data_IF_115238424448
#
_entry.id   IF_115238424448
#
_cell.length_a   1.000
_cell.length_b   1.000
_cell.length_c   1.000
_cell.angle_alpha   90.00
_cell.angle_beta   90.00
_cell.angle_gamma   90.00
#
_symmetry.space_group_name_H-M   'P 1'
#
loop_
_entity.id
_entity.type
_entity.pdbx_description
1 polymer ?
#
# COMPACT_ATOMS: atom_id res chain seq x y z
N UNK A 1 61.78 -33.76 35.90
CA UNK A 1 60.20 -34.15 35.52
C UNK A 1 59.26 -32.95 35.75
N UNK A 2 59.31 -31.90 34.65
CA UNK A 2 58.47 -30.78 34.94
C UNK A 2 57.03 -31.34 33.90
N UNK A 3 55.90 -31.11 34.64
CA UNK A 3 54.64 -30.98 34.24
C UNK A 3 54.02 -29.60 34.11
N UNK A 4 54.43 -29.22 32.55
CA UNK A 4 53.64 -28.23 32.15
C UNK A 4 51.93 -28.35 32.57
N UNK A 5 51.29 -27.74 33.45
CA UNK A 5 49.47 -27.92 32.88
C UNK A 5 49.17 -26.32 32.17
N UNK A 6 48.47 -27.06 31.03
CA UNK A 6 48.41 -26.50 29.70
C UNK A 6 47.06 -26.00 29.96
N UNK A 7 46.47 -24.41 29.83
CA UNK A 7 45.61 -23.13 30.51
C UNK A 7 45.22 -23.34 28.87
N UNK A 8 43.79 -23.89 28.83
CA UNK A 8 43.31 -24.04 27.62
C UNK A 8 42.25 -22.69 27.64
N UNK A 9 42.72 -21.76 27.23
CA UNK A 9 42.04 -20.53 26.79
C UNK A 9 40.75 -20.78 26.00
N UNK A 10 39.49 -21.15 26.59
CA UNK A 10 38.66 -20.96 25.09
C UNK A 10 38.19 -19.50 25.08
N UNK A 11 38.67 -18.56 24.12
CA UNK A 11 38.54 -17.92 23.41
C UNK A 11 36.62 -17.68 23.32
N UNK A 12 35.79 -17.73 23.83
CA UNK A 12 34.34 -17.66 23.52
C UNK A 12 34.66 -16.62 22.61
N UNK A 13 34.90 -15.97 21.45
CA UNK A 13 34.18 -15.37 20.47
C UNK A 13 33.00 -15.49 20.37
N UNK A 14 32.34 -14.90 20.74
CA UNK A 14 30.79 -14.15 21.10
C UNK A 14 31.16 -13.33 19.50
N UNK A 15 30.70 -13.67 18.34
CA UNK A 15 30.36 -13.22 17.21
C UNK A 15 28.92 -12.37 17.47
N UNK A 16 29.12 -11.03 18.14
CA UNK A 16 27.56 -10.71 18.19
C UNK A 16 27.58 -10.29 16.24
N UNK A 17 26.98 -11.19 15.91
CA UNK A 17 25.93 -11.15 15.00
C UNK A 17 25.17 -9.75 15.36
N UNK A 18 25.68 -8.87 14.86
CA UNK A 18 24.99 -7.33 14.42
C UNK A 18 23.92 -7.81 13.25
N UNK A 19 22.66 -8.33 13.95
CA UNK A 19 21.92 -8.21 12.43
C UNK A 19 21.54 -6.95 12.44
N UNK A 20 21.37 -6.26 11.24
CA UNK A 20 21.03 -5.25 10.59
C UNK A 20 19.80 -5.60 11.40
N UNK A 21 19.34 -5.13 12.06
CA UNK A 21 17.33 -4.63 12.38
C UNK A 21 17.44 -3.74 11.32
N UNK A 22 16.76 -4.52 10.16
CA UNK A 22 15.63 -3.40 8.93
C UNK A 22 14.93 -2.82 9.78
N UNK A 23 15.51 -1.49 10.37
CA UNK A 23 14.25 -0.29 10.79
C UNK A 23 12.72 -0.94 9.99
N UNK A 24 12.29 -1.80 10.63
CA UNK A 24 11.02 -1.91 10.40
C UNK A 24 10.16 -0.11 10.91
N UNK A 25 10.39 0.67 9.62
CA UNK A 25 9.81 2.13 10.10
C UNK A 25 8.28 1.89 9.78
N UNK A 26 8.14 2.76 10.70
CA UNK A 26 6.67 2.24 11.73
C UNK A 26 5.56 2.41 10.23
N UNK A 27 4.48 1.33 10.26
CA UNK A 27 3.75 1.59 9.14
C UNK A 27 3.10 2.69 8.94
N UNK A 28 3.16 3.08 7.70
CA UNK A 28 2.04 4.01 7.47
C UNK A 28 0.55 4.23 7.95
N UNK A 29 0.08 4.28 9.32
CA UNK A 29 -1.37 4.19 9.73
C UNK A 29 -1.89 5.62 8.80
N UNK A 30 -3.21 5.81 8.47
CA UNK A 30 -4.16 6.41 8.08
C UNK A 30 -5.09 6.02 7.01
N UNK A 31 -5.73 6.91 6.38
CA UNK A 31 -6.36 6.66 5.67
C UNK A 31 -5.40 6.92 4.34
N UNK A 32 -6.01 7.02 3.00
CA UNK A 32 -5.40 7.51 1.75
C UNK A 32 -5.25 8.97 1.81
N UNK A 33 -6.06 9.69 2.20
CA UNK A 33 -6.01 11.09 2.21
C UNK A 33 -5.33 11.68 3.39
N UNK A 34 -4.87 11.18 4.53
CA UNK A 34 -3.64 11.12 5.39
C UNK A 34 -2.51 11.30 5.09
N UNK A 35 -1.84 10.42 3.77
CA UNK A 35 -0.69 9.78 3.72
C UNK A 35 -0.32 10.01 2.45
N UNK A 36 -1.28 10.31 1.74
CA UNK A 36 -0.92 10.69 0.43
C UNK A 36 -1.53 11.72 -0.35
N UNK A 37 -0.71 12.47 -1.37
CA UNK A 37 -0.57 13.78 -1.90
C UNK A 37 -0.97 13.08 -3.10
N UNK A 38 -2.39 13.44 -4.20
CA UNK A 38 -3.06 13.26 -5.14
C UNK A 38 -3.02 14.27 -6.20
N UNK A 39 -2.28 15.98 -5.84
CA UNK A 39 -1.94 16.44 -6.98
C UNK A 39 -1.18 15.46 -7.81
N UNK A 40 -1.93 15.24 -9.19
CA UNK A 40 -1.28 14.64 -10.32
C UNK A 40 -1.56 13.56 -10.50
N UNK A 41 -2.22 12.95 -9.43
CA UNK A 41 -2.81 11.73 -9.43
C UNK A 41 -3.78 11.11 -10.80
N UNK A 42 -3.16 9.81 -11.37
CA UNK A 42 -3.41 9.19 -12.55
C UNK A 42 -3.85 7.89 -12.42
N UNK A 43 -5.31 7.14 -12.88
CA UNK A 43 -4.82 6.17 -13.08
C UNK A 43 -5.05 5.35 -14.62
N UNK A 44 -4.02 4.33 -14.43
CA UNK A 44 -3.51 3.83 -15.23
C UNK A 44 -3.83 2.48 -15.45
N UNK A 45 -4.08 1.54 -16.49
CA UNK A 45 -4.80 0.35 -16.83
C UNK A 45 -6.32 0.41 -15.88
N UNK A 46 -6.76 1.01 -15.32
CA UNK A 46 -8.34 1.41 -14.57
C UNK A 46 -7.98 0.90 -13.31
N UNK A 47 -6.66 0.54 -12.93
CA UNK A 47 -6.20 0.07 -11.57
C UNK A 47 -5.21 0.31 -10.76
N UNK A 48 -4.19 0.87 -11.47
CA UNK A 48 -3.16 1.80 -10.79
C UNK A 48 -3.57 2.99 -10.46
N UNK A 49 -3.16 3.49 -8.95
CA UNK A 49 -3.40 4.94 -8.83
C UNK A 49 -1.77 5.36 -8.67
N UNK A 50 -1.50 6.03 -9.25
CA UNK A 50 -0.61 6.62 -9.27
C UNK A 50 -0.98 8.08 -7.84
N UNK A 51 0.23 8.24 -6.77
CA UNK A 51 0.17 9.27 -5.86
C UNK A 51 1.16 9.56 -5.29
N UNK A 52 1.39 10.46 -4.99
CA UNK A 52 2.84 11.16 -4.04
C UNK A 52 2.32 10.79 -2.33
N UNK A 53 2.66 9.47 -1.91
CA UNK A 53 2.45 8.92 -0.60
C UNK A 53 4.13 9.27 0.18
N UNK A 54 3.55 9.45 1.40
CA UNK A 54 4.66 9.73 2.30
C UNK A 54 5.55 8.63 2.37
N UNK A 55 6.41 8.41 2.63
CA UNK A 55 7.59 6.96 2.60
C UNK A 55 7.75 6.59 4.37
N UNK A 56 8.34 6.01 4.59
CA UNK A 56 8.39 5.32 6.26
C UNK A 56 9.93 5.67 6.43
N UNK A 57 10.10 6.78 5.84
CA UNK A 57 12.02 7.39 6.47
C UNK A 57 11.59 8.85 6.52
N UNK A 58 11.23 8.45 8.40
CA UNK A 58 10.63 9.83 9.27
C UNK A 58 11.81 11.20 9.04
N UNK A 59 12.79 10.65 9.10
CA UNK A 59 14.21 11.56 8.72
C UNK A 59 14.41 12.55 7.71
N UNK A 60 13.33 12.27 6.55
CA UNK A 60 13.58 13.47 5.22
C UNK A 60 11.96 13.15 5.14
N UNK A 61 11.18 14.44 5.21
CA UNK A 61 9.46 14.29 4.78
C UNK A 61 9.52 14.02 3.30
N UNK A 62 9.73 13.02 2.56
CA UNK A 62 10.35 12.18 0.94
C UNK A 62 8.77 11.97 0.77
N UNK A 63 8.12 12.74 -0.13
CA UNK A 63 7.02 11.84 -0.50
C UNK A 63 7.29 11.24 -1.93
N UNK A 64 7.55 9.97 -1.80
CA UNK A 64 7.64 9.01 -3.01
C UNK A 64 6.64 8.80 -3.98
N UNK A 65 6.50 9.27 -5.25
CA UNK A 65 5.10 8.94 -6.21
C UNK A 65 5.22 7.36 -6.33
N UNK A 66 3.94 7.31 -6.00
CA UNK A 66 3.88 5.35 -5.77
C UNK A 66 2.79 5.38 -6.61
N UNK A 67 2.81 3.58 -7.50
CA UNK A 67 1.42 3.12 -7.73
C UNK A 67 1.15 2.13 -6.90
N UNK A 68 -0.16 2.45 -6.47
CA UNK A 68 -1.11 1.72 -5.73
C UNK A 68 -2.48 0.91 -6.33
N UNK A 69 -2.21 -0.39 -6.16
CA UNK A 69 -2.99 -1.11 -6.64
C UNK A 69 -4.49 -1.40 -6.17
N UNK A 70 -5.74 -0.50 -7.20
CA UNK A 70 -7.05 -0.84 -6.40
C UNK A 70 -7.45 -2.33 -6.58
N UNK A 71 -6.99 -2.20 -7.05
CA UNK A 71 -7.66 -4.30 -7.08
C UNK A 71 -7.95 -5.08 -5.84
N UNK A 72 -6.75 -3.85 -4.86
CA UNK A 72 -5.67 -4.81 -3.51
C UNK A 72 -7.34 -4.17 -2.36
N UNK A 73 -7.73 -3.25 -2.67
CA UNK A 73 -8.78 -2.70 -1.88
C UNK A 73 -10.06 -2.32 -2.58
N UNK A 74 -10.46 -2.07 -3.37
CA UNK A 74 -11.97 -2.08 -4.05
C UNK A 74 -12.69 -3.34 -4.71
N UNK A 75 -13.53 -3.55 -4.32
CA UNK A 75 -15.08 -4.47 -5.15
C UNK A 75 -15.89 -3.63 -5.73
N UNK A 76 -16.40 -4.65 -6.62
CA UNK A 76 -17.97 -4.36 -7.09
C UNK A 76 -19.00 -5.44 -6.26
N UNK A 77 -19.91 -4.34 -5.92
CA UNK A 77 -20.75 -5.39 -5.22
C UNK A 77 -22.25 -5.13 -6.05
N UNK A 78 -22.70 -5.89 -6.73
CA UNK A 78 -24.00 -5.48 -7.19
C UNK A 78 -23.75 -4.20 -8.65
N UNK A 79 -22.94 -4.00 -8.99
CA UNK A 79 -22.73 -2.84 -10.05
C UNK A 79 -22.49 -1.48 -8.98
N UNK A 80 -22.39 -1.35 -7.70
CA UNK A 80 -21.56 -0.54 -6.12
C UNK A 80 -20.34 -0.84 -6.25
N UNK A 81 -19.45 0.61 -6.59
CA UNK A 81 -17.87 0.14 -5.85
C UNK A 81 -18.28 0.35 -4.58
N UNK A 82 -17.12 -0.83 -3.71
CA UNK A 82 -17.39 -0.32 -1.99
C UNK A 82 -15.58 -0.99 -1.88
N UNK A 83 -15.33 -0.25 -0.71
CA UNK A 83 -13.98 -0.76 0.00
C UNK A 83 -13.89 -2.01 0.36
N UNK A 84 -12.98 -3.01 -0.33
CA UNK A 84 -12.93 -3.94 0.14
C UNK A 84 -11.97 -4.60 -0.22
N UNK A 85 -11.00 -5.16 0.75
CA UNK A 85 -9.39 -5.86 0.64
C UNK A 85 -10.00 -7.32 -0.59
N UNK A 86 -8.82 -7.05 -1.19
CA UNK A 86 -8.45 -7.91 -2.45
C UNK A 86 -9.96 -8.54 -3.40
N UNK A 87 -10.60 -6.77 -3.36
CA UNK A 87 -11.96 -6.67 -4.24
C UNK A 87 -11.88 -7.12 -5.48
N UNK A 88 -10.60 -7.07 -6.78
CA UNK A 88 -10.40 -7.01 -7.80
C UNK A 88 -11.47 -6.49 -8.21
N UNK A 89 -11.72 -5.57 -8.28
CA UNK A 89 -13.19 -4.68 -9.09
C UNK A 89 -13.17 -4.32 -10.65
N UNK A 90 -12.18 -4.68 -10.67
CA UNK A 90 -11.42 -4.40 -12.76
C UNK A 90 -12.11 -5.75 -13.35
N UNK A 91 -12.49 -6.79 -12.62
CA UNK A 91 -12.53 -7.83 -13.47
C UNK A 91 -13.87 -8.21 -13.87
N UNK A 92 -14.80 -6.61 -13.39
CA UNK A 92 -16.29 -6.47 -13.31
C UNK A 92 -16.67 -4.98 -13.24
N UNK A 93 -16.04 -3.95 -13.54
CA UNK A 93 -15.62 -2.41 -14.24
C UNK A 93 -15.01 -2.20 -15.01
N UNK A 94 -15.21 -1.35 -15.76
CA UNK A 94 -14.31 -0.55 -16.83
C UNK A 94 -14.54 1.31 -17.22
N UNK A 95 -14.23 1.36 -18.38
CA UNK A 95 -14.10 3.00 -18.03
C UNK A 95 -14.05 3.91 -16.66
N UNK A 96 -12.40 3.28 -16.11
CA UNK A 96 -12.73 4.31 -14.29
C UNK A 96 -12.01 4.99 -14.89
N UNK A 97 -12.24 6.33 -14.09
CA UNK A 97 -11.15 7.33 -13.68
C UNK A 97 -11.28 7.70 -12.18
N UNK A 98 -10.37 8.76 -12.01
CA UNK A 98 -10.19 9.30 -10.55
C UNK A 98 -10.02 10.97 -10.63
N UNK A 99 -10.82 11.58 -9.96
CA UNK A 99 -11.00 12.87 -9.60
C UNK A 99 -10.77 13.64 -7.80
N UNK A 100 -10.59 14.31 -8.68
CA UNK A 100 -10.34 15.28 -7.07
C UNK A 100 -11.56 16.12 -6.74
N UNK A 101 -12.63 16.48 -5.77
CA UNK A 101 -13.05 17.52 -5.79
C UNK A 101 -13.25 17.62 -4.69
N UNK A 102 -13.21 19.02 -3.55
CA UNK A 102 -13.39 19.43 -2.19
C UNK A 102 -11.84 18.69 -1.56
N UNK A 103 -10.47 18.31 -1.95
CA UNK A 103 -9.72 17.70 -1.52
C UNK A 103 -10.50 15.95 -1.08
N UNK A 104 -11.12 15.59 -1.43
CA UNK A 104 -11.64 14.31 -1.53
C UNK A 104 -11.52 13.35 -3.21
N UNK A 105 -10.87 12.13 -3.04
CA UNK A 105 -10.31 11.71 -4.38
C UNK A 105 -11.40 10.40 -4.54
N UNK A 106 -12.30 10.42 -5.39
CA UNK A 106 -12.96 9.79 -6.04
C UNK A 106 -12.76 8.68 -7.29
N UNK A 107 -12.91 7.34 -7.33
CA UNK A 107 -13.06 6.66 -8.29
C UNK A 107 -14.53 6.65 -8.41
N UNK A 108 -14.42 7.08 -9.93
CA UNK A 108 -15.29 6.25 -11.11
C UNK A 108 -15.35 5.42 -11.75
N UNK A 109 -16.16 4.36 -11.87
CA UNK A 109 -16.28 3.54 -13.10
C UNK A 109 -17.85 2.75 -13.52
N UNK A 110 -17.49 2.24 -14.36
CA UNK A 110 -18.81 2.02 -15.48
C UNK A 110 -19.13 0.59 -14.56
N UNK A 111 -19.71 -0.43 -13.91
CA UNK A 111 -19.82 -1.84 -13.12
C UNK A 111 -20.81 -2.50 -13.43
N UNK A 112 -20.33 -3.92 -13.58
CA UNK A 112 -21.88 -5.01 -13.91
C UNK A 112 -22.59 -5.07 -12.82
N UNK A 113 -23.44 -5.32 -12.93
CA UNK A 113 -24.62 -5.80 -11.45
C UNK A 113 -25.28 -7.19 -12.34
N UNK A 114 -25.15 -7.94 -11.10
CA UNK A 114 -26.12 -8.85 -11.65
C UNK A 114 -27.54 -9.64 -11.98
N UNK A 115 -27.88 -8.21 -12.75
CA UNK A 115 -28.90 -8.54 -14.12
C UNK A 115 -28.31 -8.43 -14.98
N UNK A 116 -26.83 -8.21 -15.55
CA UNK A 116 -26.21 -7.86 -16.84
C UNK A 116 -26.15 -6.58 -17.27
N UNK A 117 -26.60 -5.26 -16.32
CA UNK A 117 -26.86 -3.80 -16.70
C UNK A 117 -25.33 -3.27 -16.03
N UNK A 118 -25.59 -2.38 -16.88
CA UNK A 118 -24.10 -1.26 -16.81
C UNK A 118 -24.34 0.12 -15.73
N UNK A 119 -23.66 -0.09 -14.30
CA UNK A 119 -24.27 0.97 -13.67
C UNK A 119 -22.95 1.93 -13.09
N UNK A 120 -23.55 2.81 -13.46
CA UNK A 120 -22.61 4.30 -12.94
C UNK A 120 -21.82 4.12 -11.67
N UNK A 121 -21.14 3.69 -11.21
CA UNK A 121 -20.60 4.27 -9.58
C UNK A 121 -19.50 4.86 -9.05
N UNK A 122 -19.50 5.39 -8.48
CA UNK A 122 -18.50 6.61 -7.30
C UNK A 122 -17.99 6.10 -6.16
N UNK A 123 -16.88 5.75 -5.62
CA UNK A 123 -16.24 5.68 -4.56
C UNK A 123 -15.35 6.81 -3.88
N UNK A 124 -15.70 6.99 -2.63
CA UNK A 124 -14.54 7.93 -1.98
C UNK A 124 -13.80 6.96 -1.58
N UNK A 125 -12.01 7.42 -2.23
CA UNK A 125 -11.09 6.21 -1.66
C UNK A 125 -10.16 7.20 -0.46
N UNK A 126 -10.38 8.46 0.12
CA UNK A 126 -9.88 9.31 0.41
C UNK A 126 -10.43 8.91 2.38
N UNK A 127 -11.74 8.10 2.67
CA UNK A 127 -11.29 7.30 3.79
C UNK A 127 -10.92 5.75 4.04
N UNK A 128 -10.71 5.47 3.12
CA UNK A 128 -10.33 4.01 3.35
C UNK A 128 -9.07 3.67 3.73
N UNK A 129 -8.82 3.36 4.88
CA UNK A 129 -7.71 3.01 5.63
C UNK A 129 -6.96 1.13 4.86
N UNK A 130 -6.23 1.45 4.19
CA UNK A 130 -5.31 0.07 4.18
C UNK A 130 -4.81 -0.79 5.48
N UNK A 131 -4.67 -1.99 5.59
CA UNK A 131 -4.48 -2.62 6.63
C UNK A 131 -2.40 -2.05 6.53
N UNK A 132 -2.25 -1.91 5.46
CA UNK A 132 -0.89 -0.87 5.39
C UNK A 132 -0.98 -0.46 4.11
N UNK A 133 -0.24 0.58 3.87
CA UNK A 133 0.16 1.14 2.58
C UNK A 133 1.42 -0.27 1.70
N UNK A 134 1.87 -0.79 2.47
CA UNK A 134 2.83 -1.14 1.90
C UNK A 134 2.22 -2.60 1.04
N UNK A 135 1.61 -2.74 1.37
CA UNK A 135 1.20 -4.05 0.65
C UNK A 135 -0.06 -3.94 -0.69
N UNK A 136 -0.46 -2.51 -0.90
CA UNK A 136 -0.86 -1.99 -2.27
C UNK A 136 0.34 -1.43 -2.64
N UNK A 137 1.29 -1.92 -2.51
CA UNK A 137 2.21 -0.93 -3.93
C UNK A 137 3.13 -2.64 -3.90
N UNK A 138 3.15 -2.81 -5.30
CA UNK A 138 3.81 -3.82 -6.05
C UNK A 138 5.46 -4.18 -5.96
N UNK A 139 6.09 -5.38 -5.63
CA UNK A 139 7.34 -5.08 -5.05
C UNK A 139 8.27 -4.26 -3.84
N UNK A 140 7.24 -4.50 -3.06
CA UNK A 140 7.98 -4.07 -1.24
C UNK A 140 7.40 -5.32 -0.58
#
# INVERSE_FOLDING_TARGET
>A
MRLLAQIVLFASSAILAAGWRRSANPPLNGTFADVCGYGGGRLTEGRWLGAYCRNNQVEVYNYTYTWIDLNLCVANNDGQLIAYNNGNYTSSCGNCTVFVQSKTLFLNCICWNSAKHYTNSSLDLSNYQPPSLSSLIPGR
#
